data_IF_123308733238
#
_entry.id   IF_123308733238
#
_cell.length_a   1.000
_cell.length_b   1.000
_cell.length_c   1.000
_cell.angle_alpha   90.00
_cell.angle_beta   90.00
_cell.angle_gamma   90.00
#
_symmetry.space_group_name_H-M   'P 1'
#
loop_
_entity.id
_entity.type
_entity.pdbx_description
1 polymer ?
#
# COMPACT_ATOMS: atom_id res chain seq x y z
N UNK A 1 -7.20 -28.40 0.46
CA UNK A 1 -6.39 -27.52 0.93
C UNK A 1 -6.67 -26.42 0.00
N UNK A 2 -7.29 -25.39 0.27
CA UNK A 2 -7.84 -24.56 -0.42
C UNK A 2 -6.65 -22.88 -0.43
N UNK A 3 -5.87 -23.47 -1.67
CA UNK A 3 -5.15 -22.45 -1.23
C UNK A 3 -5.89 -20.79 -1.37
N UNK A 4 -5.34 -20.02 -0.55
CA UNK A 4 -5.75 -18.81 0.03
C UNK A 4 -5.10 -17.66 -1.52
N UNK A 5 -5.85 -17.15 -1.79
CA UNK A 5 -5.30 -16.27 -3.19
C UNK A 5 -4.99 -15.02 -2.36
N UNK A 6 -4.34 -14.19 -2.53
CA UNK A 6 -3.60 -12.91 -1.41
C UNK A 6 -4.49 -12.21 -2.12
N UNK A 7 -4.61 -11.23 -1.08
CA UNK A 7 -5.96 -9.96 -1.03
C UNK A 7 -5.53 -9.62 -2.53
N UNK A 8 -3.73 -8.96 -2.84
CA UNK A 8 -3.81 -8.08 -4.12
C UNK A 8 -3.42 -8.83 -5.08
N UNK A 9 -3.80 -10.54 -5.04
CA UNK A 9 -3.88 -11.39 -6.26
C UNK A 9 -5.68 -11.19 -6.61
N UNK A 10 -6.66 -11.03 -5.27
CA UNK A 10 -8.12 -11.12 -5.71
C UNK A 10 -8.28 -9.83 -6.18
N UNK A 11 -7.58 -8.84 -5.92
CA UNK A 11 -7.32 -7.16 -6.17
C UNK A 11 -7.17 -6.75 -7.67
N UNK A 12 -5.96 -7.70 -8.25
CA UNK A 12 -5.87 -7.89 -9.60
C UNK A 12 -6.89 -8.44 -10.65
N UNK A 13 -7.76 -8.93 -9.66
CA UNK A 13 -8.88 -9.67 -10.40
C UNK A 13 -9.75 -8.96 -10.39
N UNK A 14 -10.09 -7.99 -10.01
CA UNK A 14 -11.58 -6.80 -9.76
C UNK A 14 -11.56 -5.42 -10.30
N UNK A 15 -10.30 -5.57 -11.20
CA UNK A 15 -10.18 -4.04 -11.95
C UNK A 15 -11.13 -3.79 -12.87
N UNK A 16 -11.98 -3.00 -13.03
CA UNK A 16 -13.39 -2.56 -13.80
C UNK A 16 -13.21 -2.63 -15.62
N UNK A 17 -13.60 -3.40 -15.97
CA UNK A 17 -13.86 -2.78 -17.28
C UNK A 17 -14.88 -2.46 -18.12
N UNK A 18 -15.44 -1.53 -18.81
CA UNK A 18 -16.51 -0.96 -18.97
C UNK A 18 -17.94 -2.29 -19.12
N UNK A 19 -18.85 -1.71 -18.25
CA UNK A 19 -20.28 -2.77 -18.54
C UNK A 19 -21.07 -2.66 -19.81
N UNK A 20 -20.42 -4.34 -19.90
CA UNK A 20 -21.92 -4.74 -21.10
C UNK A 20 -23.16 -4.64 -20.19
N UNK A 21 -24.47 -4.43 -21.00
CA UNK A 21 -25.58 -4.07 -20.52
C UNK A 21 -26.31 -5.64 -20.79
N UNK A 22 -27.02 -6.46 -19.60
CA UNK A 22 -27.44 -7.55 -20.11
C UNK A 22 -27.53 -8.64 -19.13
N UNK A 23 -28.46 -8.64 -18.45
CA UNK A 23 -28.75 -10.15 -17.47
C UNK A 23 -28.10 -9.92 -16.07
N UNK A 24 -28.99 -9.08 -15.35
CA UNK A 24 -28.65 -8.63 -13.82
C UNK A 24 -29.23 -7.97 -13.03
N UNK A 25 -31.14 -7.86 -13.54
CA UNK A 25 -32.07 -6.80 -12.67
C UNK A 25 -32.27 -7.63 -11.52
N UNK A 26 -31.93 -8.53 -10.85
CA UNK A 26 -32.34 -9.52 -9.56
C UNK A 26 -31.15 -9.00 -8.40
N UNK A 27 -30.16 -8.86 -9.02
CA UNK A 27 -28.79 -8.33 -8.25
C UNK A 27 -28.98 -6.96 -8.02
N UNK A 28 -29.02 -6.11 -9.12
CA UNK A 28 -29.29 -4.87 -8.79
C UNK A 28 -30.57 -4.18 -7.69
N UNK A 29 -31.82 -5.14 -6.72
CA UNK A 29 -32.41 -4.81 -5.96
C UNK A 29 -31.84 -5.13 -4.21
N UNK A 30 -30.99 -6.07 -4.96
CA UNK A 30 -30.84 -6.70 -3.38
C UNK A 30 -29.65 -6.15 -2.75
N UNK A 31 -28.60 -5.46 -3.54
CA UNK A 31 -27.34 -5.39 -2.90
C UNK A 31 -26.99 -3.67 -2.76
N UNK A 32 -26.09 -3.01 -2.20
CA UNK A 32 -25.90 -1.56 -1.81
C UNK A 32 -24.62 -1.32 -3.29
N UNK A 33 -25.31 0.10 -3.94
CA UNK A 33 -24.67 0.48 -4.65
C UNK A 33 -22.70 0.34 -4.35
N UNK A 34 -22.25 0.54 -3.15
CA UNK A 34 -21.23 0.45 -3.03
C UNK A 34 -20.16 -0.82 -3.14
N UNK A 35 -21.19 -2.24 -3.46
CA UNK A 35 -20.54 -3.12 -3.76
C UNK A 35 -21.20 -4.26 -5.26
N UNK A 36 -21.36 -2.73 -6.20
CA UNK A 36 -21.45 -2.91 -8.00
C UNK A 36 -19.99 -3.38 -8.40
N UNK A 37 -19.28 -4.03 -7.92
CA UNK A 37 -17.93 -4.57 -8.68
C UNK A 37 -18.30 -5.09 -9.25
N UNK A 38 -17.11 -5.77 -10.41
CA UNK A 38 -17.14 -6.81 -11.44
C UNK A 38 -16.55 -7.64 -10.78
N UNK A 39 -17.15 -8.80 -10.39
CA UNK A 39 -16.83 -10.25 -9.98
C UNK A 39 -15.96 -10.88 -10.58
N UNK A 40 -16.07 -10.80 -11.73
CA UNK A 40 -15.69 -11.72 -12.98
C UNK A 40 -14.10 -11.33 -13.13
N UNK A 41 -13.23 -12.41 -12.62
CA UNK A 41 -11.90 -12.79 -13.04
C UNK A 41 -11.33 -12.12 -14.23
N UNK A 42 -9.97 -11.02 -14.30
CA UNK A 42 -9.59 -10.37 -15.32
C UNK A 42 -9.37 -11.33 -16.34
N UNK A 43 -8.40 -11.52 -17.66
CA UNK A 43 -8.32 -11.84 -18.63
C UNK A 43 -6.98 -12.89 -17.97
N UNK A 44 -5.88 -11.74 -17.12
CA UNK A 44 -4.54 -12.10 -16.82
C UNK A 44 -5.14 -12.99 -15.61
N UNK A 45 -6.04 -13.06 -14.54
CA UNK A 45 -6.17 -13.66 -13.50
C UNK A 45 -6.90 -15.28 -14.06
N UNK A 46 -7.19 -15.19 -15.42
CA UNK A 46 -7.73 -16.53 -15.72
C UNK A 46 -6.55 -17.19 -15.95
N UNK A 47 -5.79 -16.31 -16.96
CA UNK A 47 -4.44 -17.26 -17.61
C UNK A 47 -3.45 -17.94 -16.40
N UNK A 48 -3.36 -17.32 -15.78
CA UNK A 48 -2.61 -17.29 -14.23
C UNK A 48 -3.36 -18.54 -13.50
N UNK A 49 -4.74 -18.59 -13.34
CA UNK A 49 -5.38 -19.88 -12.66
C UNK A 49 -5.59 -21.11 -14.11
N UNK A 50 -5.79 -20.84 -14.96
CA UNK A 50 -4.74 -21.89 -16.10
C UNK A 50 -3.39 -22.60 -16.34
N UNK A 51 -2.82 -21.60 -16.19
CA UNK A 51 -1.43 -21.95 -16.01
C UNK A 51 -0.85 -22.68 -14.76
N UNK A 52 -1.93 -22.34 -13.79
CA UNK A 52 -1.30 -23.59 -12.46
C UNK A 52 -2.62 -24.54 -12.44
N UNK A 53 -3.30 -24.58 -12.52
CA UNK A 53 -4.28 -25.96 -13.15
C UNK A 53 -3.42 -27.06 -13.94
N UNK A 54 -2.59 -26.31 -14.96
CA UNK A 54 -2.07 -27.70 -16.00
C UNK A 54 -0.46 -27.88 -15.17
N UNK A 55 -0.14 -27.58 -14.12
CA UNK A 55 0.78 -27.97 -13.28
C UNK A 55 2.16 -27.01 -13.85
N UNK A 56 1.96 -26.08 -14.83
CA UNK A 56 3.34 -25.44 -15.28
C UNK A 56 3.73 -24.63 -13.81
N UNK A 57 4.97 -24.95 -13.76
CA UNK A 57 5.80 -23.85 -12.54
C UNK A 57 6.02 -22.32 -13.14
N UNK A 58 5.71 -21.10 -12.53
CA UNK A 58 5.73 -19.99 -12.82
C UNK A 58 6.28 -19.09 -12.15
N UNK A 59 7.34 -18.49 -12.60
CA UNK A 59 8.34 -17.20 -11.97
C UNK A 59 7.60 -16.04 -11.74
N UNK A 60 7.19 -16.01 -10.80
CA UNK A 60 6.34 -15.12 -10.39
C UNK A 60 6.95 -13.93 -9.53
N UNK A 61 6.78 -12.71 -9.82
CA UNK A 61 7.42 -11.63 -10.22
C UNK A 61 6.34 -10.38 -9.70
N UNK A 62 5.61 -11.06 -9.19
CA UNK A 62 4.63 -10.51 -8.48
C UNK A 62 4.20 -10.56 -7.00
N UNK A 63 5.09 -11.85 -6.42
CA UNK A 63 4.55 -11.67 -5.12
C UNK A 63 4.67 -10.28 -4.25
N UNK A 64 3.66 -10.43 -3.35
CA UNK A 64 3.55 -9.35 -2.13
C UNK A 64 3.64 -9.98 -1.13
N UNK A 65 3.73 -10.79 -0.57
CA UNK A 65 3.50 -11.94 0.60
C UNK A 65 5.07 -12.34 0.85
N UNK A 66 5.38 -11.75 2.27
CA UNK A 66 6.71 -12.08 2.51
C UNK A 66 6.95 -13.45 3.04
N UNK A 67 5.93 -14.49 3.59
CA UNK A 67 6.13 -15.32 4.12
C UNK A 67 6.24 -16.26 2.57
N UNK A 68 5.66 -16.38 1.53
CA UNK A 68 5.72 -16.73 0.15
C UNK A 68 7.37 -16.34 -0.18
N UNK A 69 7.67 -15.10 -0.25
CA UNK A 69 8.94 -14.85 -0.47
C UNK A 69 10.39 -15.12 0.39
N UNK A 70 9.61 -16.30 1.44
CA UNK A 70 10.22 -17.27 2.64
C UNK A 70 11.73 -16.24 3.46
N UNK A 71 10.51 -15.47 3.52
CA UNK A 71 11.63 -13.86 5.02
C UNK A 71 10.05 -14.21 6.10
N UNK A 72 10.58 -14.63 7.22
CA UNK A 72 9.95 -15.28 8.45
C UNK A 72 10.49 -14.62 9.47
N UNK A 73 9.92 -13.89 10.47
CA UNK A 73 9.76 -13.49 11.66
C UNK A 73 10.08 -14.60 12.25
N UNK A 74 10.84 -14.80 13.58
CA UNK A 74 10.96 -15.58 14.66
C UNK A 74 9.55 -16.38 15.04
N UNK A 75 9.34 -17.26 14.62
CA UNK A 75 8.06 -17.62 15.24
C UNK A 75 7.69 -18.13 16.51
N UNK A 76 8.75 -18.57 17.15
CA UNK A 76 8.88 -19.27 18.84
C UNK A 76 7.90 -17.90 19.52
N UNK A 77 9.07 -16.81 19.47
CA UNK A 77 9.28 -15.39 20.15
C UNK A 77 7.80 -15.05 19.72
N UNK A 78 7.31 -14.73 18.67
CA UNK A 78 6.31 -14.07 18.27
C UNK A 78 4.80 -15.00 19.03
N UNK A 79 4.85 -16.42 19.12
CA UNK A 79 3.76 -17.41 18.88
C UNK A 79 3.68 -17.17 21.00
N UNK A 80 4.91 -17.09 21.10
CA UNK A 80 4.84 -16.94 23.11
C UNK A 80 4.32 -15.56 23.71
N UNK A 81 4.84 -14.54 22.52
CA UNK A 81 4.00 -13.34 23.02
C UNK A 81 2.77 -12.88 23.19
N UNK A 82 1.70 -13.90 22.03
CA UNK A 82 0.42 -13.81 21.90
C UNK A 82 -0.11 -14.85 23.01
N UNK A 83 0.98 -15.50 23.80
CA UNK A 83 0.24 -16.62 24.75
C UNK A 83 0.40 -15.87 26.22
N UNK A 84 0.05 -14.51 25.78
CA UNK A 84 0.18 -14.25 27.53
C UNK A 84 -1.39 -14.10 27.88
N UNK A 85 -1.51 -14.55 29.49
CA UNK A 85 -3.10 -14.90 30.18
C UNK A 85 -3.30 -13.45 30.02
N UNK A 86 -3.55 -12.58 30.49
CA UNK A 86 -3.85 -11.44 30.30
C UNK A 86 -4.73 -10.59 28.88
N UNK A 87 -4.68 -11.73 28.60
CA UNK A 87 -5.19 -11.52 26.84
C UNK A 87 -6.89 -12.22 27.32
N UNK A 88 -6.99 -12.78 28.23
CA UNK A 88 -8.47 -13.60 28.67
C UNK A 88 -9.16 -12.73 29.39
N UNK A 89 -9.02 -11.19 29.70
CA UNK A 89 -9.41 -10.18 30.13
C UNK A 89 -9.95 -9.32 28.94
N UNK A 90 -11.72 -8.76 29.06
CA UNK A 90 -12.40 -8.22 28.49
C UNK A 90 -11.86 -6.88 28.87
N UNK A 91 -11.20 -5.94 28.44
CA UNK A 91 -10.83 -4.37 28.51
C UNK A 91 -11.28 -3.63 27.45
N UNK A 92 -11.62 -3.01 26.78
CA UNK A 92 -12.29 -2.56 25.29
C UNK A 92 -11.52 -0.92 25.78
N UNK A 93 -10.57 -0.99 24.67
CA UNK A 93 -10.04 0.60 24.90
C UNK A 93 -10.42 1.08 23.20
N UNK A 94 -10.94 1.92 23.48
CA UNK A 94 -11.52 2.44 21.94
C UNK A 94 -10.28 2.58 21.15
N UNK A 95 -9.16 3.34 21.17
CA UNK A 95 -7.64 3.99 20.83
C UNK A 95 -6.85 2.26 21.01
N UNK A 96 -6.89 1.87 21.31
CA UNK A 96 -6.32 0.77 21.54
C UNK A 96 -5.37 0.65 22.80
N UNK A 97 -4.64 -0.30 23.31
CA UNK A 97 -3.98 -0.56 24.96
C UNK A 97 -3.02 0.39 24.41
N UNK A 98 -2.80 1.84 25.96
CA UNK A 98 -2.06 2.53 26.46
C UNK A 98 -0.38 2.07 25.67
N UNK A 99 -0.37 0.85 26.14
CA UNK A 99 1.14 0.18 26.27
C UNK A 99 1.99 0.03 24.70
N UNK A 100 0.67 -0.14 24.29
CA UNK A 100 0.84 -0.96 22.67
C UNK A 100 0.70 0.51 22.05
N UNK A 101 0.45 1.44 22.38
CA UNK A 101 0.33 3.00 21.81
C UNK A 101 1.76 3.17 22.01
N UNK A 102 2.30 3.10 23.16
CA UNK A 102 3.71 3.62 23.59
C UNK A 102 4.76 3.01 22.51
N UNK A 103 4.80 1.76 22.46
CA UNK A 103 4.91 1.05 21.63
C UNK A 103 5.18 1.26 20.15
N UNK A 104 4.09 1.68 19.78
CA UNK A 104 4.59 2.72 18.28
C UNK A 104 5.04 3.65 18.55
N UNK A 105 4.89 4.44 19.61
CA UNK A 105 6.04 5.80 19.83
C UNK A 105 7.54 5.52 19.88
N UNK A 106 7.88 3.90 20.53
CA UNK A 106 9.07 3.76 20.66
C UNK A 106 9.61 3.55 19.05
N UNK A 107 8.87 2.81 18.71
CA UNK A 107 9.05 2.42 17.20
C UNK A 107 9.28 3.59 15.84
N UNK A 108 8.61 4.83 15.93
CA UNK A 108 8.90 6.18 15.58
C UNK A 108 10.47 6.52 15.97
N UNK A 109 10.42 6.69 17.47
CA UNK A 109 11.64 7.19 18.02
C UNK A 109 13.08 6.36 17.61
N UNK A 110 12.58 4.95 17.70
CA UNK A 110 14.21 4.29 17.24
C UNK A 110 13.97 4.75 15.69
N UNK A 111 13.27 3.83 14.84
CA UNK A 111 13.32 3.69 13.21
C UNK A 111 13.36 5.53 12.51
N UNK A 112 13.20 6.39 13.13
CA UNK A 112 12.35 7.91 12.34
C UNK A 112 13.36 8.85 13.13
N UNK A 113 13.87 8.60 14.48
CA UNK A 113 13.89 9.76 15.03
C UNK A 113 12.91 10.93 15.96
N UNK A 114 11.52 10.47 16.02
CA UNK A 114 10.80 11.20 16.55
C UNK A 114 10.54 11.28 17.78
N UNK A 115 11.12 12.02 18.50
CA UNK A 115 10.91 11.82 20.43
C UNK A 115 9.88 11.94 21.09
N UNK A 116 9.01 13.35 20.13
CA UNK A 116 7.98 13.59 20.82
C UNK A 116 6.13 13.50 20.39
N UNK A 117 6.49 12.02 19.56
CA UNK A 117 5.25 11.47 19.40
C UNK A 117 4.31 11.12 20.66
N UNK A 118 3.47 11.50 20.84
CA UNK A 118 2.40 11.43 21.89
C UNK A 118 1.37 10.33 21.94
N UNK A 119 1.17 9.16 22.35
CA UNK A 119 0.41 7.92 22.60
C UNK A 119 -1.40 8.69 22.60
N UNK A 120 -1.63 9.21 22.87
CA UNK A 120 -2.87 10.01 22.85
C UNK A 120 -3.20 10.60 21.56
N UNK A 121 -2.72 10.76 20.57
CA UNK A 121 -2.40 10.67 19.04
C UNK A 121 -2.65 9.83 18.09
N UNK A 122 -2.44 8.27 18.97
CA UNK A 122 -2.65 6.72 18.14
C UNK A 122 -3.89 6.76 18.38
N UNK A 123 -4.58 5.82 17.17
CA UNK A 123 -5.62 4.85 16.95
C UNK A 123 -5.52 3.58 16.67
N UNK A 124 -5.52 2.26 17.26
CA UNK A 124 -5.04 0.98 16.72
C UNK A 124 -6.40 0.80 16.02
N UNK A 125 -5.90 0.40 14.49
CA UNK A 125 -6.62 -0.71 13.98
C UNK A 125 -6.61 -2.16 13.92
N UNK A 126 -7.26 -3.00 12.76
CA UNK A 126 -6.69 -4.32 12.12
C UNK A 126 -5.80 -3.93 11.01
N UNK A 127 -5.76 -2.73 10.05
CA UNK A 127 -4.72 -3.01 9.28
C UNK A 127 -5.34 -1.11 9.03
N UNK A 128 -3.99 -1.00 7.80
CA UNK A 128 -4.22 0.57 6.90
C UNK A 128 -5.62 0.78 6.56
N UNK A 129 -6.43 -0.40 5.35
CA UNK A 129 -7.62 -0.19 4.87
C UNK A 129 -8.27 -0.26 6.14
N UNK A 130 -8.62 -0.19 7.49
CA UNK A 130 -9.57 -0.01 8.19
C UNK A 130 -9.47 1.45 8.64
N UNK A 131 -8.05 1.69 8.84
CA UNK A 131 -7.85 3.24 9.42
C UNK A 131 -8.15 4.27 7.85
N UNK A 132 -8.03 3.98 6.86
CA UNK A 132 -8.81 4.80 5.87
C UNK A 132 -9.75 4.77 5.79
N UNK A 133 -10.85 3.59 6.20
CA UNK A 133 -12.27 3.30 6.41
C UNK A 133 -12.51 4.13 7.62
N UNK A 134 -11.68 4.66 8.40
CA UNK A 134 -11.81 5.71 9.79
C UNK A 134 -11.97 7.06 9.08
N UNK A 135 -10.74 7.35 8.71
CA UNK A 135 -10.45 8.66 8.78
C UNK A 135 -11.33 9.04 7.22
N UNK A 136 -11.77 8.59 6.34
CA UNK A 136 -12.57 8.60 5.26
C UNK A 136 -14.33 9.27 5.83
N UNK A 137 -14.35 8.69 6.76
CA UNK A 137 -15.51 8.71 7.65
C UNK A 137 -15.60 9.66 8.62
N UNK A 138 -14.35 9.97 8.85
CA UNK A 138 -14.17 11.18 10.26
C UNK A 138 -14.11 12.48 9.18
N UNK A 139 -14.04 12.31 7.59
CA UNK A 139 -13.31 13.91 6.85
C UNK A 139 -14.48 13.73 5.75
N UNK A 140 -15.30 12.80 5.66
CA UNK A 140 -16.04 12.85 4.37
C UNK A 140 -17.48 13.04 4.37
N UNK A 141 -18.47 13.49 3.91
CA UNK A 141 -19.81 13.03 4.11
C UNK A 141 -19.80 11.97 2.36
N UNK A 142 -21.11 11.65 1.94
CA UNK A 142 -21.64 10.78 1.14
C UNK A 142 -21.37 12.00 0.03
N UNK A 143 -20.54 11.63 -1.36
CA UNK A 143 -19.98 12.56 -2.36
C UNK A 143 -19.52 13.39 -2.14
N UNK A 144 -18.71 13.48 -1.27
CA UNK A 144 -17.51 14.22 -1.18
C UNK A 144 -16.40 13.34 -1.64
N UNK A 145 -15.37 14.48 -1.78
CA UNK A 145 -14.03 14.07 -2.89
C UNK A 145 -12.55 13.95 -1.64
N UNK A 146 -11.83 12.83 -2.52
CA UNK A 146 -10.79 12.47 -1.80
C UNK A 146 -9.83 12.48 -2.97
N UNK A 147 -8.61 13.34 -2.89
CA UNK A 147 -7.70 13.46 -4.07
C UNK A 147 -6.42 12.53 -3.96
N UNK A 148 -6.11 12.01 -5.18
CA UNK A 148 -5.37 10.52 -5.29
C UNK A 148 -4.31 10.02 -6.04
N UNK A 149 -3.17 10.21 -6.02
CA UNK A 149 -1.91 10.32 -6.75
C UNK A 149 -2.20 8.72 -7.95
N UNK A 150 -1.98 9.58 -8.94
CA UNK A 150 -1.94 8.44 -10.05
C UNK A 150 -0.21 9.03 -11.01
N UNK A 151 0.42 6.49 -10.99
CA UNK A 151 -0.27 5.53 -10.52
C UNK A 151 0.23 5.55 -8.97
N UNK A 152 -0.69 4.25 -8.75
CA UNK A 152 -0.65 4.78 -6.88
C UNK A 152 -1.41 3.11 -7.00
N UNK A 153 -1.65 2.74 -5.67
CA UNK A 153 -1.93 1.94 -5.20
C UNK A 153 -3.45 1.36 -5.51
N UNK A 154 -4.34 0.29 -6.13
CA UNK A 154 -5.54 0.12 -6.42
C UNK A 154 -6.50 -0.43 -5.60
N UNK A 155 -6.12 -0.24 -4.14
CA UNK A 155 -7.05 -0.99 -3.36
C UNK A 155 -8.12 1.04 -2.85
N UNK A 156 -7.21 1.88 -3.24
CA UNK A 156 -8.32 3.17 -2.69
C UNK A 156 -9.53 3.44 -3.69
N UNK A 157 -10.11 3.09 -4.16
CA UNK A 157 -11.48 2.74 -5.41
C UNK A 157 -12.36 1.85 -4.32
N UNK A 158 -12.12 0.52 -4.06
CA UNK A 158 -13.23 -0.50 -3.17
C UNK A 158 -13.21 0.56 -1.65
N UNK A 159 -11.97 1.25 -1.25
CA UNK A 159 -12.30 1.31 0.20
C UNK A 159 -13.11 2.87 0.25
N UNK A 160 -12.89 3.75 -1.06
CA UNK A 160 -14.20 5.04 -1.61
C UNK A 160 -15.55 4.79 -1.37
N UNK A 161 -15.47 3.12 -2.45
CA UNK A 161 -16.92 2.89 -2.70
C UNK A 161 -17.70 2.38 -1.04
N UNK A 162 -16.92 1.88 -0.60
CA UNK A 162 -17.75 1.46 0.82
C UNK A 162 -18.02 3.08 1.85
N UNK A 163 -17.26 3.88 1.40
CA UNK A 163 -17.41 4.92 2.56
C UNK A 163 -18.34 5.89 1.81
N UNK A 164 -19.04 5.35 0.13
CA UNK A 164 -19.44 6.55 -0.60
C UNK A 164 -18.81 7.72 -0.60
N UNK A 165 -17.47 8.19 -0.46
CA UNK A 165 -16.41 8.58 -1.24
C UNK A 165 -16.17 9.11 -2.85
N UNK A 166 -15.96 9.77 -3.23
CA UNK A 166 -15.57 10.41 -4.55
C UNK A 166 -13.96 10.16 -5.16
N UNK A 167 -13.45 9.32 -5.52
CA UNK A 167 -11.51 9.19 -6.06
C UNK A 167 -11.59 10.50 -7.13
N UNK A 168 -10.59 11.71 -6.93
CA UNK A 168 -9.86 12.61 -7.91
C UNK A 168 -8.96 12.20 -8.10
N UNK A 169 -8.60 11.90 -9.68
CA UNK A 169 -7.04 11.17 -9.29
C UNK A 169 -6.17 12.65 -9.81
N UNK A 170 -5.04 12.95 -9.37
CA UNK A 170 -3.61 13.79 -9.53
C UNK A 170 -2.34 12.99 -10.18
N UNK A 171 -2.06 13.68 -10.75
CA UNK A 171 -0.98 12.97 -11.13
C UNK A 171 0.21 13.02 -10.96
N UNK A 172 1.37 12.00 -10.94
CA UNK A 172 2.97 11.84 -10.63
C UNK A 172 3.55 11.63 -11.82
N UNK A 173 4.35 13.12 -12.42
CA UNK A 173 5.05 13.16 -13.27
C UNK A 173 6.77 12.75 -13.33
N UNK A 174 7.21 11.80 -14.73
CA UNK A 174 8.56 11.06 -14.16
C UNK A 174 9.10 11.84 -15.02
N UNK A 175 10.59 12.46 -14.30
CA UNK A 175 11.31 13.42 -15.24
C UNK A 175 12.45 13.16 -14.22
N UNK A 176 13.56 11.99 -14.93
CA UNK A 176 14.71 11.12 -13.97
C UNK A 176 14.33 11.16 -12.35
N UNK A 177 13.23 11.05 -11.96
CA UNK A 177 12.69 11.03 -11.11
C UNK A 177 10.92 11.08 -11.21
N UNK A 178 10.33 10.81 -9.80
CA UNK A 178 8.61 10.90 -9.89
C UNK A 178 8.83 12.37 -9.11
N UNK A 179 7.84 12.84 -9.07
CA UNK A 179 7.27 14.31 -8.77
C UNK A 179 5.64 14.43 -8.75
N UNK A 180 5.60 15.13 -7.87
CA UNK A 180 3.95 15.52 -7.60
C UNK A 180 3.45 16.70 -8.43
N UNK A 181 2.76 16.74 -9.85
CA UNK A 181 1.97 17.26 -10.53
C UNK A 181 1.32 18.42 -9.80
N UNK A 182 1.85 19.25 -9.33
CA UNK A 182 1.06 20.42 -8.62
C UNK A 182 -0.02 21.26 -9.33
N UNK A 183 0.36 20.99 -10.42
CA UNK A 183 -0.67 21.73 -11.51
C UNK A 183 -1.80 21.00 -11.55
N UNK A 184 -1.43 19.64 -11.74
CA UNK A 184 -2.96 18.66 -11.63
C UNK A 184 -3.47 18.30 -11.01
N UNK A 185 -2.98 18.55 -9.11
CA UNK A 185 -3.43 18.62 -7.96
C UNK A 185 -4.58 19.82 -7.76
N UNK A 186 -4.06 21.11 -8.03
CA UNK A 186 -4.67 22.50 -8.50
C UNK A 186 -6.04 22.09 -9.08
N UNK A 187 -5.88 21.23 -10.50
CA UNK A 187 -6.85 21.38 -11.30
C UNK A 187 -8.09 20.39 -10.41
N UNK A 188 -7.24 19.20 -10.04
CA UNK A 188 -8.24 17.87 -9.58
C UNK A 188 -9.53 18.26 -8.40
N UNK A 189 -8.56 19.66 -7.34
CA UNK A 189 -9.27 20.09 -6.31
C UNK A 189 -10.62 20.94 -6.69
N UNK A 190 -11.98 20.78 -6.01
CA UNK A 190 -12.89 21.49 -6.02
C UNK A 190 -13.67 21.11 -4.60
N UNK A 191 -14.35 22.70 -4.60
CA UNK A 191 -15.27 22.74 -3.31
C UNK A 191 -15.39 21.31 -2.48
N UNK A 192 -15.58 20.31 -2.91
CA UNK A 192 -16.11 19.19 -2.20
C UNK A 192 -14.90 18.36 -1.63
N UNK A 193 -13.82 18.53 -2.03
CA UNK A 193 -12.67 18.09 -1.61
C UNK A 193 -12.16 18.29 -0.49
N UNK A 194 -11.95 16.93 0.49
CA UNK A 194 -11.95 17.19 1.95
C UNK A 194 -10.31 16.73 2.25
N UNK A 195 -9.44 15.79 1.40
CA UNK A 195 -8.24 15.44 1.89
C UNK A 195 -7.27 15.47 0.05
N UNK A 196 -5.77 15.06 0.95
CA UNK A 196 -5.25 14.21 -0.16
C UNK A 196 -4.38 13.45 -0.12
N UNK A 197 -4.26 12.37 -0.79
CA UNK A 197 -3.61 11.14 -0.06
C UNK A 197 -2.08 11.52 -0.63
N UNK A 198 -1.37 10.91 0.68
CA UNK A 198 0.21 10.56 -0.49
C UNK A 198 0.50 9.38 -0.08
N UNK A 199 0.93 8.20 -0.69
CA UNK A 199 2.03 7.45 -0.33
C UNK A 199 3.22 7.51 -0.43
N UNK A 200 4.34 7.16 0.79
CA UNK A 200 5.29 7.70 1.12
C UNK A 200 6.06 6.32 2.12
N UNK A 201 6.57 6.01 1.11
CA UNK A 201 7.03 6.02 -0.14
C UNK A 201 5.94 5.62 -1.54
N UNK A 202 5.92 5.73 -2.36
CA UNK A 202 4.58 5.33 -3.55
C UNK A 202 4.60 4.14 -3.77
N UNK A 203 3.39 3.34 -3.94
CA UNK A 203 3.37 2.14 -4.20
C UNK A 203 2.73 2.12 -5.93
N UNK A 204 3.33 2.15 -6.82
CA UNK A 204 4.28 1.26 -7.42
C UNK A 204 5.65 1.56 -7.74
N UNK A 205 5.69 2.84 -7.63
CA UNK A 205 7.01 3.98 -7.93
C UNK A 205 8.27 3.93 -7.07
N UNK A 206 8.10 3.69 -6.09
CA UNK A 206 8.75 3.83 -5.08
C UNK A 206 9.04 5.16 -4.48
N UNK A 207 9.05 6.25 -4.98
CA UNK A 207 8.91 7.58 -4.74
C UNK A 207 8.66 8.20 -3.21
N UNK A 208 9.88 9.16 -2.63
CA UNK A 208 9.42 9.37 -1.72
C UNK A 208 9.10 11.15 -1.74
N UNK A 209 7.93 11.59 -0.95
CA UNK A 209 7.66 12.84 -1.17
C UNK A 209 8.85 13.71 -0.53
N UNK A 210 9.33 14.80 -1.64
CA UNK A 210 10.88 15.56 -1.20
C UNK A 210 10.51 16.96 -0.15
N UNK A 211 11.26 17.35 0.54
CA UNK A 211 10.66 18.12 1.70
C UNK A 211 10.71 19.34 0.90
N UNK A 212 10.36 19.90 -0.48
CA UNK A 212 10.02 21.18 -1.41
C UNK A 212 8.66 20.79 -1.71
N UNK A 213 8.25 19.57 -2.11
CA UNK A 213 7.00 18.87 -2.32
C UNK A 213 5.89 18.93 -0.87
N UNK A 214 6.62 18.78 0.17
CA UNK A 214 5.74 18.75 1.50
C UNK A 214 5.35 20.40 1.74
N UNK A 215 6.20 21.13 1.24
CA UNK A 215 6.18 23.00 1.70
C UNK A 215 5.33 22.99 0.91
N UNK A 216 4.78 22.54 -0.19
CA UNK A 216 4.66 22.84 -0.90
C UNK A 216 2.73 22.67 -0.99
N UNK A 217 2.65 21.10 -1.04
CA UNK A 217 1.77 20.27 -0.36
C UNK A 217 0.71 21.03 0.89
N UNK A 218 1.72 21.55 1.83
CA UNK A 218 0.94 21.99 3.39
C UNK A 218 0.29 23.25 2.65
N UNK A 219 0.94 24.20 1.78
CA UNK A 219 0.58 25.56 1.04
C UNK A 219 -0.88 25.30 0.82
N UNK A 220 -1.29 24.34 -0.18
CA UNK A 220 -2.00 23.68 -0.89
C UNK A 220 -3.21 23.43 0.19
N UNK A 221 -2.78 22.98 0.81
CA UNK A 221 -3.47 21.94 1.88
C UNK A 221 -4.77 23.15 2.66
N UNK A 222 -3.71 24.14 3.46
CA UNK A 222 -3.74 25.02 4.36
C UNK A 222 -4.89 26.29 3.12
N UNK A 223 -4.66 26.66 2.07
CA UNK A 223 -5.24 27.18 1.26
C UNK A 223 -6.48 26.45 0.96
N UNK A 224 -6.77 25.45 1.05
CA UNK A 224 -8.15 24.97 0.52
C UNK A 224 -8.82 24.08 1.84
N UNK A 225 -8.23 24.38 2.71
CA UNK A 225 -8.81 23.84 3.91
C UNK A 225 -8.67 22.26 3.87
N UNK A 226 -8.03 21.59 3.05
CA UNK A 226 -7.81 20.08 3.13
C UNK A 226 -6.86 19.29 4.54
N UNK A 227 -7.57 18.08 4.56
CA UNK A 227 -6.37 17.17 5.53
C UNK A 227 -5.83 16.39 4.44
N UNK A 228 -4.57 16.07 4.81
CA UNK A 228 -3.60 15.07 4.17
C UNK A 228 -4.15 13.34 5.47
N UNK A 229 -3.89 12.28 3.72
CA UNK A 229 -4.11 10.80 4.58
C UNK A 229 -2.50 10.44 4.10
N UNK A 230 -1.70 9.91 5.36
CA UNK A 230 -0.76 9.74 4.30
C UNK A 230 -0.22 8.50 4.90
N UNK A 231 -0.43 7.52 3.74
CA UNK A 231 0.36 6.22 3.67
C UNK A 231 1.93 5.67 4.22
N UNK A 232 1.83 5.57 5.03
CA UNK A 232 3.78 4.93 5.34
C UNK A 232 3.94 3.56 5.71
N UNK A 233 3.35 2.43 5.22
CA UNK A 233 3.39 1.09 5.49
C UNK A 233 5.08 0.81 4.82
N UNK A 234 5.63 1.67 3.78
CA UNK A 234 6.79 1.38 3.04
C UNK A 234 7.74 2.13 4.02
N UNK A 235 7.58 3.24 4.54
CA UNK A 235 8.69 3.83 4.64
C UNK A 235 10.22 3.81 5.72
N UNK A 236 10.35 2.37 5.88
CA UNK A 236 11.50 1.56 6.12
C UNK A 236 12.42 1.33 5.37
N UNK A 237 12.03 0.91 4.32
CA UNK A 237 12.45 0.56 2.83
C UNK A 237 13.07 1.52 1.91
N UNK A 238 13.89 2.33 1.98
CA UNK A 238 14.72 3.24 1.42
C UNK A 238 15.77 2.17 0.89
N UNK A 239 16.18 2.01 -0.37
CA UNK A 239 17.15 1.36 -1.12
C UNK A 239 18.71 1.62 -0.49
N UNK A 240 18.50 2.76 -0.62
CA UNK A 240 20.02 3.33 -0.15
C UNK A 240 20.41 3.29 0.84
N UNK A 241 19.23 3.04 1.99
CA UNK A 241 19.15 3.09 3.45
C UNK A 241 19.47 3.93 4.54
N UNK A 242 18.76 5.05 3.76
CA UNK A 242 18.29 6.71 4.43
C UNK A 242 17.70 6.74 4.96
N UNK A 243 17.49 7.49 6.07
CA UNK A 243 16.21 7.94 6.87
C UNK A 243 15.49 8.87 6.41
N UNK A 244 14.03 8.87 5.81
CA UNK A 244 12.90 9.36 5.15
C UNK A 244 12.58 9.77 6.66
N UNK A 245 11.84 11.69 6.19
CA UNK A 245 10.78 11.61 7.49
C UNK A 245 9.73 11.58 7.95
N UNK A 246 9.30 11.27 8.86
CA UNK A 246 7.84 10.74 8.57
C UNK A 246 6.66 11.64 8.51
N UNK A 247 5.42 11.83 7.91
CA UNK A 247 4.30 12.67 8.63
C UNK A 247 3.97 13.12 9.49
N UNK A 248 4.26 11.86 10.51
CA UNK A 248 3.70 12.13 12.14
C UNK A 248 4.58 13.45 12.67
N UNK A 249 5.25 14.12 12.31
CA UNK A 249 5.72 15.34 12.68
C UNK A 249 5.43 16.49 11.71
N UNK A 250 4.44 16.10 11.27
CA UNK A 250 3.51 17.46 10.45
C UNK A 250 2.79 17.90 10.88
N UNK A 251 2.98 19.56 11.53
CA UNK A 251 2.05 19.94 12.05
C UNK A 251 1.49 21.76 11.74
N UNK A 252 2.00 21.22 10.22
CA UNK A 252 1.56 22.51 9.53
C UNK A 252 0.06 22.45 8.77
N UNK A 253 -0.11 21.45 8.79
CA UNK A 253 -1.95 20.77 8.08
C UNK A 253 -2.43 19.61 9.18
N UNK A 254 -3.79 19.69 8.95
CA UNK A 254 -4.39 18.30 9.64
C UNK A 254 -3.73 16.88 8.87
N UNK A 255 -2.87 16.41 9.33
CA UNK A 255 -2.46 14.90 9.11
C UNK A 255 -2.85 13.95 9.88
N UNK A 256 -3.05 12.76 8.84
CA UNK A 256 -3.34 11.37 9.88
C UNK A 256 -2.25 10.50 8.65
N UNK A 257 -1.38 10.45 9.28
CA UNK A 257 -0.54 8.97 8.93
C UNK A 257 -0.75 7.71 8.93
N UNK A 258 -0.75 6.74 8.38
CA UNK A 258 -0.98 5.11 8.18
C UNK A 258 0.10 4.66 8.27
N UNK A 259 -0.04 3.68 9.05
CA UNK A 259 1.18 2.59 9.26
C UNK A 259 0.99 1.21 9.81
N UNK A 260 1.07 0.09 9.66
CA UNK A 260 1.12 -1.27 10.66
C UNK A 260 2.26 -2.20 10.12
N UNK A 261 2.21 -3.02 11.18
CA UNK A 261 3.21 -4.09 11.29
C UNK A 261 3.41 -5.05 10.17
N UNK A 262 2.16 -5.16 8.64
CA UNK A 262 2.14 -6.24 7.88
C UNK A 262 3.31 -5.65 7.12
N UNK A 263 4.15 -4.31 7.35
CA UNK A 263 5.53 -4.29 6.34
C UNK A 263 6.53 -3.75 7.29
N UNK A 264 6.41 -3.46 8.57
CA UNK A 264 7.28 -3.09 9.46
C UNK A 264 8.30 -4.36 9.68
N UNK A 265 7.63 -5.36 10.27
CA UNK A 265 7.72 -6.38 11.04
C UNK A 265 7.34 -7.77 10.36
N UNK A 266 7.09 -7.54 9.06
CA UNK A 266 6.39 -8.72 8.13
C UNK A 266 5.23 -9.77 8.95
N UNK A 267 4.24 -9.09 8.84
CA UNK A 267 3.36 -10.10 10.01
C UNK A 267 1.93 -9.38 9.99
N UNK A 268 1.61 -9.46 8.32
CA UNK A 268 0.32 -9.27 8.02
C UNK A 268 -0.65 -10.00 8.55
N UNK A 269 -0.58 -10.89 8.75
CA UNK A 269 -1.79 -12.15 9.56
C UNK A 269 -2.11 -11.34 10.85
N UNK A 270 -1.21 -10.67 11.72
CA UNK A 270 -0.96 -10.09 13.22
C UNK A 270 -2.39 -8.92 13.15
N UNK A 271 -2.81 -8.87 12.11
CA UNK A 271 -3.53 -7.45 12.13
C UNK A 271 -3.41 -6.17 12.99
N UNK A 272 -2.21 -5.68 12.90
CA UNK A 272 -1.93 -4.66 13.64
C UNK A 272 -1.39 -3.62 12.94
N UNK A 273 -2.29 -2.32 12.84
CA UNK A 273 -2.17 -1.05 12.39
C UNK A 273 -2.39 0.72 13.11
N UNK A 274 -2.35 1.39 12.98
CA UNK A 274 -3.01 2.25 13.31
C UNK A 274 -3.00 3.73 12.59
N UNK A 275 -3.52 4.81 13.16
CA UNK A 275 -3.70 5.97 13.03
C UNK A 275 -2.77 7.04 13.91
N UNK A 276 -2.16 7.80 13.29
CA UNK A 276 -1.23 8.94 13.67
C UNK A 276 -2.16 10.34 13.36
N UNK A 277 -2.58 11.12 14.54
CA UNK A 277 -3.50 12.21 13.87
C UNK A 277 -2.43 13.63 14.81
N UNK A 278 -1.85 14.23 13.04
CA UNK A 278 -0.93 15.72 13.82
C UNK A 278 -1.49 16.66 13.16
N UNK A 279 -1.08 18.34 13.34
CA UNK A 279 -1.39 18.93 12.79
C UNK A 279 -1.90 20.43 13.80
N UNK A 280 -2.26 21.31 13.78
CA UNK A 280 -2.70 22.16 14.56
C UNK A 280 -3.60 21.15 15.99
N UNK A 281 -2.96 22.14 17.19
CA UNK A 281 -3.97 21.54 18.27
C UNK A 281 -5.16 21.09 18.57
N UNK A 282 -5.57 22.04 18.50
CA UNK A 282 -7.13 21.89 18.52
C UNK A 282 -8.20 21.10 17.58
N UNK A 283 -7.54 21.11 16.48
CA UNK A 283 -8.17 19.94 15.56
C UNK A 283 -7.58 18.73 15.75
N UNK A 284 -6.26 17.93 16.32
CA UNK A 284 -5.82 16.92 16.39
C UNK A 284 -6.59 16.11 18.14
N UNK A 285 -7.02 17.64 18.59
CA UNK A 285 -7.99 17.10 19.92
C UNK A 285 -9.64 16.36 19.46
N UNK A 286 -9.83 17.32 18.56
CA UNK A 286 -11.34 16.81 17.73
C UNK A 286 -11.57 16.16 17.48
N UNK A 287 -10.83 15.65 16.21
CA UNK A 287 -10.30 14.32 15.39
C UNK A 287 -10.11 13.12 16.48
N UNK A 288 -9.02 13.09 17.49
CA UNK A 288 -8.82 12.12 18.47
C UNK A 288 -10.52 11.91 18.99
N UNK A 289 -11.02 12.64 19.74
CA UNK A 289 -12.06 11.98 20.13
C UNK A 289 -12.79 11.45 19.10
N UNK A 290 -13.47 12.01 17.88
CA UNK A 290 -14.39 11.72 17.20
C UNK A 290 -13.62 10.21 16.69
N UNK A 291 -12.41 9.89 16.23
CA UNK A 291 -11.67 8.94 15.63
C UNK A 291 -12.18 7.51 16.90
N UNK A 292 -12.12 8.46 18.15
CA UNK A 292 -12.61 7.46 19.37
C UNK A 292 -13.73 7.06 19.06
N UNK A 293 -14.59 7.32 18.81
CA UNK A 293 -15.91 7.07 19.04
C UNK A 293 -16.17 6.19 17.25
N UNK A 294 -15.83 6.51 16.82
CA UNK A 294 -15.15 5.76 15.72
C UNK A 294 -14.77 4.29 15.95
N UNK A 295 -13.57 3.62 16.52
CA UNK A 295 -13.09 3.16 16.91
C UNK A 295 -14.10 2.53 17.84
N UNK A 296 -14.49 2.74 18.49
CA UNK A 296 -15.19 2.45 19.77
C UNK A 296 -16.73 1.93 19.30
N UNK A 297 -16.67 1.90 17.78
CA UNK A 297 -18.37 1.45 17.36
C UNK A 297 -17.42 -0.26 16.76
N UNK A 298 -16.21 0.23 16.50
CA UNK A 298 -16.20 -1.32 15.35
C UNK A 298 -15.71 -2.26 16.41
N UNK A 299 -14.85 -1.95 17.58
CA UNK A 299 -14.36 -2.90 18.55
C UNK A 299 -13.42 -3.77 18.11
N UNK A 300 -12.55 -3.08 17.30
CA UNK A 300 -11.62 -4.36 16.36
C UNK A 300 -10.24 -4.74 16.73
N UNK A 301 -9.53 -4.00 17.83
CA UNK A 301 -8.11 -4.50 18.24
C UNK A 301 -8.41 -5.67 18.93
N UNK A 302 -8.01 -7.36 18.96
CA UNK A 302 -7.78 -7.90 19.51
C UNK A 302 -6.88 -8.03 20.37
N UNK A 303 -7.60 -8.36 21.88
CA UNK A 303 -5.60 -8.25 23.11
C UNK A 303 -5.00 -8.68 22.85
N UNK A 304 -4.90 -10.14 22.51
CA UNK A 304 -3.84 -11.06 22.46
C UNK A 304 -2.40 -10.17 21.81
N UNK A 305 -3.03 -9.61 20.03
CA UNK A 305 -1.91 -8.84 19.20
C UNK A 305 -1.70 -7.74 19.58
N UNK A 306 -2.34 -7.15 20.78
CA UNK A 306 -1.90 -5.64 21.63
C UNK A 306 -0.91 -5.70 22.28
N UNK A 307 -1.54 -6.63 23.17
CA UNK A 307 -0.40 -7.22 24.41
C UNK A 307 1.12 -7.09 24.29
N UNK A 308 0.79 -8.45 22.38
CA UNK A 308 2.23 -8.82 22.24
C UNK A 308 3.20 -7.81 20.85
N UNK A 309 2.17 -6.71 20.82
CA UNK A 309 2.82 -5.26 19.91
C UNK A 309 4.36 -4.96 20.19
N UNK A 310 4.61 -5.02 21.55
CA UNK A 310 6.25 -4.78 21.67
C UNK A 310 7.47 -5.95 20.92
N UNK A 311 6.79 -6.66 21.29
CA UNK A 311 6.93 -8.18 20.92
C UNK A 311 7.53 -8.04 18.83
N UNK A 312 6.12 -7.80 18.43
CA UNK A 312 5.71 -7.76 17.10
C UNK A 312 6.58 -6.86 16.50
N UNK A 313 6.74 -5.71 16.94
CA UNK A 313 7.60 -4.43 16.17
C UNK A 313 9.14 -4.71 16.83
N UNK A 314 9.49 -5.63 17.44
CA UNK A 314 10.62 -5.50 17.18
C UNK A 314 11.14 -6.51 16.46
N UNK A 315 10.49 -7.32 15.96
CA UNK A 315 10.86 -8.33 14.78
C UNK A 315 11.63 -7.64 13.50
N UNK A 316 10.75 -6.18 13.61
CA UNK A 316 11.44 -5.38 12.13
C UNK A 316 13.22 -6.09 11.86
N UNK A 317 13.62 -5.64 13.52
CA UNK A 317 14.70 -5.54 13.70
C UNK A 317 15.50 -6.55 12.77
N UNK A 318 15.20 -7.62 12.67
CA UNK A 318 15.70 -9.52 12.44
C UNK A 318 15.07 -9.42 10.63
N UNK A 319 14.01 -9.26 10.13
CA UNK A 319 13.09 -9.08 9.11
C UNK A 319 13.78 -8.07 7.85
N UNK A 320 13.50 -6.70 8.58
CA UNK A 320 14.07 -5.50 7.30
C UNK A 320 15.09 -5.78 6.74
N UNK A 321 16.78 -6.26 7.43
CA UNK A 321 17.78 -6.32 7.25
C UNK A 321 17.61 -7.02 5.71
N UNK A 322 16.86 -8.32 6.27
CA UNK A 322 17.13 -9.55 4.84
C UNK A 322 16.82 -9.18 3.58
N UNK A 323 15.18 -7.98 4.29
CA UNK A 323 14.56 -8.18 3.07
C UNK A 323 15.31 -6.67 2.05
N UNK A 324 15.57 -6.26 2.63
CA UNK A 324 16.37 -4.69 2.56
C UNK A 324 17.68 -5.01 1.63
N UNK A 325 18.27 -6.24 2.41
CA UNK A 325 19.57 -7.20 1.23
C UNK A 325 18.85 -7.28 -0.10
N UNK A 326 17.76 -8.10 0.15
CA UNK A 326 17.20 -8.69 -1.27
C UNK A 326 16.90 -7.84 -2.13
N UNK A 327 16.15 -6.60 -1.79
CA UNK A 327 15.61 -5.72 -3.07
C UNK A 327 17.10 -5.02 -3.47
N UNK A 328 17.60 -4.99 -2.55
CA UNK A 328 18.66 -4.15 -3.14
C UNK A 328 19.98 -5.33 -4.20
N UNK A 329 20.25 -6.33 -3.95
CA UNK A 329 20.54 -7.40 -4.51
C UNK A 329 19.48 -7.93 -6.17
N UNK A 330 18.11 -7.45 -5.98
CA UNK A 330 17.32 -7.75 -6.94
C UNK A 330 17.84 -6.81 -7.50
N UNK A 331 17.70 -5.61 -7.46
CA UNK A 331 17.40 -4.10 -8.31
C UNK A 331 18.69 -4.63 -9.14
N UNK A 332 19.78 -4.46 -7.75
CA UNK A 332 21.62 -4.53 -9.04
C UNK A 332 20.98 -5.68 -9.92
N UNK A 333 20.99 -6.76 -9.86
CA UNK A 333 20.78 -8.04 -10.63
C UNK A 333 19.66 -7.30 -11.97
N UNK A 334 18.75 -6.79 -12.01
CA UNK A 334 18.10 -6.25 -12.91
C UNK A 334 18.72 -4.96 -13.79
N UNK A 335 19.51 -4.14 -13.19
CA UNK A 335 20.23 -3.30 -13.66
C UNK A 335 21.23 -4.00 -14.81
N UNK A 336 22.12 -4.92 -14.37
CA UNK A 336 22.70 -5.73 -14.86
C UNK A 336 22.30 -6.34 -16.38
N UNK A 337 20.84 -7.05 -15.86
CA UNK A 337 20.13 -7.76 -17.17
C UNK A 337 19.97 -6.48 -18.28
N UNK A 338 19.47 -5.41 -17.40
CA UNK A 338 18.78 -4.38 -18.68
C UNK A 338 20.38 -3.57 -19.43
N UNK A 339 21.12 -3.53 -18.62
CA UNK A 339 22.39 -3.34 -19.63
C UNK A 339 22.73 -3.48 -20.91
N UNK A 340 22.16 -4.74 -21.53
CA UNK A 340 22.11 -5.53 -22.49
C UNK A 340 21.13 -5.07 -23.56
N UNK A 341 20.13 -4.75 -22.90
CA UNK A 341 18.63 -4.81 -23.43
C UNK A 341 18.35 -2.92 -23.71
N UNK A 342 18.29 -2.43 -24.95
CA UNK A 342 17.98 -1.39 -24.87
C UNK A 342 16.52 -1.06 -25.36
N UNK A 343 15.96 -1.49 -25.77
CA UNK A 343 14.63 -1.30 -25.65
C UNK A 343 13.73 -1.46 -24.34
N UNK A 344 14.14 -2.21 -23.24
CA UNK A 344 13.74 -1.85 -21.98
C UNK A 344 14.32 -1.21 -20.64
N UNK A 345 13.74 -0.03 -19.75
CA UNK A 345 14.51 0.78 -19.25
C UNK A 345 13.70 0.37 -17.92
N UNK A 346 14.32 0.40 -16.62
CA UNK A 346 14.04 0.93 -15.52
C UNK A 346 13.60 2.35 -15.22
N UNK A 347 12.31 2.72 -14.41
CA UNK A 347 12.47 4.10 -13.68
C UNK A 347 13.44 3.49 -12.46
N UNK A 348 13.15 5.21 -12.12
CA UNK A 348 13.90 5.66 -11.20
C UNK A 348 12.99 4.96 -9.43
N UNK A 349 13.52 4.38 -8.87
CA UNK A 349 13.04 3.91 -7.87
C UNK A 349 13.78 4.04 -6.00
N UNK A 350 13.01 4.64 -5.22
CA UNK A 350 13.82 5.58 -3.62
C UNK A 350 13.59 4.12 -2.86
N UNK A 351 12.89 3.84 -2.83
CA UNK A 351 12.41 2.96 -1.91
C UNK A 351 11.14 1.81 -2.19
N UNK A 352 10.63 0.87 -1.10
CA UNK A 352 9.01 0.03 -1.38
C UNK A 352 9.71 -0.70 -1.94
N UNK A 353 8.74 -1.98 -2.15
CA UNK A 353 8.94 -3.59 -2.98
C UNK A 353 8.81 -3.93 -4.21
N UNK A 354 8.87 -2.55 -5.01
CA UNK A 354 8.27 -2.32 -6.34
C UNK A 354 9.39 -1.94 -7.40
N UNK A 355 9.88 -2.58 -8.81
CA UNK A 355 10.06 -1.77 -9.33
C UNK A 355 9.27 -1.11 -10.77
N UNK A 356 9.32 -0.15 -11.42
CA UNK A 356 8.46 -0.19 -12.76
C UNK A 356 9.66 -0.29 -14.22
N UNK A 357 9.14 -1.22 -14.93
CA UNK A 357 10.24 -1.10 -16.33
C UNK A 357 9.28 -0.44 -17.11
N UNK A 358 9.99 0.69 -18.05
CA UNK A 358 9.36 0.84 -19.19
C UNK A 358 9.94 -0.16 -20.23
N UNK A 359 8.61 -0.48 -21.16
CA UNK A 359 8.77 -1.49 -22.08
C UNK A 359 8.03 -1.01 -23.95
N UNK A 360 8.50 -1.17 -25.20
CA UNK A 360 8.17 -0.70 -25.83
C UNK A 360 6.17 -1.27 -25.83
N UNK A 361 5.82 -0.17 -26.78
CA UNK A 361 4.39 -0.41 -26.81
C UNK A 361 4.13 -1.05 -27.99
N UNK A 362 3.74 -1.94 -28.08
CA UNK A 362 3.44 -3.05 -29.38
C UNK A 362 2.09 -3.50 -29.48
N UNK A 363 1.80 -3.47 -27.71
CA UNK A 363 0.27 -4.23 -27.32
C UNK A 363 -0.22 -3.79 -26.10
N UNK A 364 -1.06 -3.67 -25.68
CA UNK A 364 -1.44 -3.10 -24.47
C UNK A 364 -0.82 -4.22 -23.33
N UNK A 365 -0.77 -3.65 -21.83
CA UNK A 365 0.30 -3.63 -20.87
C UNK A 365 -0.16 -5.60 -20.63
N UNK A 366 -1.46 -5.75 -20.45
CA UNK A 366 -2.46 -7.00 -20.36
C UNK A 366 -1.87 -8.03 -21.21
N UNK A 367 -2.20 -7.66 -22.31
CA UNK A 367 -1.58 -8.76 -23.37
C UNK A 367 -0.61 -9.13 -23.42
N UNK A 368 0.96 -8.02 -23.47
CA UNK A 368 2.18 -8.71 -23.36
C UNK A 368 2.22 -9.21 -21.72
N UNK A 369 1.33 -9.27 -20.28
CA UNK A 369 1.66 -9.86 -19.30
C UNK A 369 1.08 -11.31 -19.50
N UNK A 370 -0.01 -11.09 -20.16
CA UNK A 370 -0.38 -13.08 -20.82
C UNK A 370 0.14 -13.50 -21.81
N UNK A 371 0.98 -12.88 -22.64
CA UNK A 371 2.04 -13.60 -23.59
C UNK A 371 3.40 -13.86 -22.66
N UNK A 372 4.10 -13.03 -21.99
CA UNK A 372 4.90 -13.54 -20.87
C UNK A 372 4.54 -14.91 -20.15
N UNK A 373 3.50 -14.77 -19.89
CA UNK A 373 3.01 -15.71 -19.01
C UNK A 373 3.25 -17.00 -19.68
N UNK A 374 1.87 -16.91 -21.04
CA UNK A 374 1.88 -18.26 -22.31
C UNK A 374 3.34 -18.93 -22.44
N UNK A 375 4.41 -17.89 -23.04
CA UNK A 375 5.26 -18.13 -23.45
C UNK A 375 6.61 -18.41 -22.99
N UNK A 376 6.75 -17.87 -21.55
CA UNK A 376 7.84 -17.74 -20.47
C UNK A 376 7.74 -18.42 -19.77
N UNK A 377 6.64 -18.51 -19.40
CA UNK A 377 6.17 -18.64 -17.63
C UNK A 377 6.31 -17.73 -16.55
N UNK A 378 6.58 -16.24 -17.15
CA UNK A 378 6.77 -15.31 -16.23
C UNK A 378 5.35 -14.28 -15.52
N UNK A 379 5.27 -14.63 -14.41
CA UNK A 379 3.75 -13.30 -14.26
C UNK A 379 4.15 -11.68 -13.78
N UNK A 380 3.86 -11.32 -14.36
CA UNK A 380 3.88 -9.60 -13.82
C UNK A 380 2.83 -8.53 -13.97
N UNK A 381 2.76 -7.99 -13.01
CA UNK A 381 1.55 -6.81 -12.88
C UNK A 381 1.84 -5.94 -13.68
N UNK A 382 0.77 -5.74 -15.59
CA UNK A 382 0.54 -4.67 -16.04
C UNK A 382 0.69 -3.69 -15.36
N UNK A 383 0.92 -2.12 -16.22
CA UNK A 383 0.74 -0.91 -15.45
C UNK A 383 -0.56 -0.22 -15.50
N UNK A 384 -1.58 -0.96 -16.04
CA UNK A 384 -2.97 -0.50 -15.89
C UNK A 384 -3.34 -0.91 -14.52
N UNK A 385 -2.58 -1.81 -13.80
CA UNK A 385 -3.31 -2.27 -12.83
C UNK A 385 -2.60 -1.38 -11.54
N UNK A 386 -2.03 -0.43 -11.97
CA UNK A 386 -1.70 0.95 -10.85
C UNK A 386 -2.10 2.35 -11.50
N UNK A 387 -3.16 2.46 -12.12
CA UNK A 387 -3.74 3.68 -13.23
C UNK A 387 -2.28 4.42 -13.38
N UNK A 388 -1.61 3.52 -14.01
CA UNK A 388 -0.86 4.32 -15.12
C UNK A 388 -1.42 5.20 -16.56
N UNK A 389 -1.03 6.13 -16.51
CA UNK A 389 -2.06 6.64 -17.56
C UNK A 389 -1.80 6.32 -19.02
N UNK A 390 -0.62 5.27 -19.35
CA UNK A 390 -0.24 5.08 -20.54
C UNK A 390 0.11 3.70 -20.70
N UNK A 391 -0.02 3.48 -22.14
CA UNK A 391 0.40 1.07 -21.76
C UNK A 391 2.23 1.72 -21.49
N UNK A 392 2.84 0.59 -21.68
CA UNK A 392 4.49 0.32 -22.07
C UNK A 392 4.82 0.51 -20.49
N UNK A 393 4.47 -0.21 -19.50
CA UNK A 393 4.60 -0.41 -17.88
C UNK A 393 4.74 -1.48 -17.10
N UNK A 394 5.21 -2.30 -17.17
CA UNK A 394 5.62 -3.52 -16.31
C UNK A 394 5.72 -3.57 -14.55
N UNK A 395 5.03 -4.08 -13.54
CA UNK A 395 5.22 -3.81 -12.20
C UNK A 395 5.68 -5.21 -11.97
N UNK A 396 7.41 -4.78 -10.92
CA UNK A 396 8.08 -6.22 -10.67
C UNK A 396 8.30 -6.19 -8.93
N UNK A 397 7.64 -6.93 -8.22
CA UNK A 397 8.03 -7.06 -7.16
C UNK A 397 9.73 -7.68 -6.78
N UNK A 398 10.40 -7.48 -5.89
CA UNK A 398 11.81 -7.04 -5.50
C UNK A 398 12.08 -7.96 -4.53
N UNK A 399 10.78 -8.48 -3.30
CA UNK A 399 10.88 -9.39 -2.79
C UNK A 399 10.92 -10.94 -3.33
N UNK A 400 10.44 -10.77 -4.16
CA UNK A 400 10.54 -12.26 -4.77
C UNK A 400 12.16 -12.81 -4.64
N UNK A 401 12.20 -14.18 -4.39
CA UNK A 401 13.48 -15.00 -4.30
C UNK A 401 14.18 -14.68 -5.77
N UNK A 402 15.71 -14.60 -5.00
CA UNK A 402 16.82 -13.81 -5.78
C UNK A 402 17.18 -14.53 -6.97
N UNK A 403 17.12 -16.20 -6.77
CA UNK A 403 16.76 -16.85 -8.01
C UNK A 403 15.96 -16.84 -9.21
N UNK A 404 14.69 -17.11 -8.59
CA UNK A 404 13.42 -16.66 -9.07
C UNK A 404 13.61 -15.55 -10.18
N UNK A 405 13.53 -14.04 -9.12
CA UNK A 405 13.51 -12.98 -9.76
C UNK A 405 14.82 -12.75 -11.23
N UNK A 406 16.13 -13.20 -10.87
CA UNK A 406 16.87 -13.34 -12.06
C UNK A 406 16.47 -14.08 -13.15
N UNK A 407 16.20 -15.42 -12.74
CA UNK A 407 15.41 -16.27 -14.49
C UNK A 407 14.21 -15.69 -14.61
N UNK A 408 12.82 -15.20 -14.18
CA UNK A 408 11.90 -14.78 -14.74
C UNK A 408 12.53 -13.16 -15.60
N UNK A 409 13.31 -12.28 -15.01
CA UNK A 409 14.02 -11.25 -15.69
C UNK A 409 14.32 -11.60 -17.04
N UNK A 410 15.35 -12.42 -17.47
CA UNK A 410 15.93 -13.42 -18.18
C UNK A 410 14.81 -13.67 -19.34
N UNK A 411 14.17 -14.74 -18.86
CA UNK A 411 13.22 -14.63 -19.83
C UNK A 411 12.23 -13.70 -19.90
N UNK A 412 11.32 -12.95 -19.75
CA UNK A 412 10.85 -11.66 -19.56
C UNK A 412 11.60 -10.55 -20.77
N UNK A 413 13.12 -10.43 -20.47
CA UNK A 413 13.26 -9.90 -21.84
C UNK A 413 13.78 -10.60 -23.09
N UNK A 414 13.49 -11.52 -23.13
CA UNK A 414 13.84 -12.38 -24.55
C UNK A 414 12.49 -12.30 -25.25
N UNK A 415 11.43 -11.79 -24.83
CA UNK A 415 10.46 -11.68 -25.72
C UNK A 415 9.68 -9.53 -25.92
N UNK A 416 10.63 -9.05 -24.74
CA UNK A 416 10.52 -7.65 -24.94
C UNK A 416 11.76 -7.54 -25.92
N UNK A 417 11.59 -6.71 -26.92
CA UNK A 417 12.27 -6.41 -27.99
C UNK A 417 11.95 -5.67 -28.61
#
# INVERSE_FOLDING_TARGET
MAESTSLSQALAAALPQPAMPGKGRLAAFMFSHRTSWPLIPNPLSRAIGEARASGRKIFDLTISNPTEAGIRPDTETVLAALANPEAMRYDPQPRGLFETRQSVCRYYRESHGVLDLDPERLVLTTSTSEAYSYVFRLLSNPGDEILVPKPSYPLFEFLADLSDVELIPYSLLYDHGWQIDLDSLTRAATPRSRAVILVHPNNPTGSYVSSSEVSAINAFCQERELALIVDEVFLDYAHNRSRHRSFVTNHATPTFTLSGISKISLLPQMKLAWVAASGPDEFVAAAGARLEMIADTFLSMNTPVQLAAPVLLEQRRRVQPILLDRLVANLVGLDRQLASHLSCTRLVVEGGWYVVLRVPVVESDEELAIRLLRETSVSVHPGHFYDFPVEGHLVLSLITEPSVFREGVARLLQVVR
#
